data_IF_026202145964
#
_entry.id   IF_026202145964
#
_cell.length_a   1.000
_cell.length_b   1.000
_cell.length_c   1.000
_cell.angle_alpha   90.00
_cell.angle_beta   90.00
_cell.angle_gamma   90.00
#
_symmetry.space_group_name_H-M   'P 1'
#
loop_
_entity.id
_entity.type
_entity.pdbx_description
1 polymer ?
#
# COMPACT_ATOMS: atom_id res chain seq x y z
N UNK A 1 39.70 8.51 32.49
CA UNK A 1 39.26 9.80 32.00
C UNK A 1 37.84 9.03 30.62
N UNK A 2 36.62 8.67 31.14
CA UNK A 2 36.04 7.81 30.44
C UNK A 2 35.01 9.10 29.73
N UNK A 3 34.92 9.12 28.89
CA UNK A 3 34.00 10.22 28.53
C UNK A 3 32.81 9.23 27.59
N UNK A 4 31.47 9.10 28.08
CA UNK A 4 30.75 8.21 27.42
C UNK A 4 29.62 9.31 26.50
N UNK A 5 29.55 9.48 25.35
CA UNK A 5 29.36 10.02 24.48
C UNK A 5 27.92 9.68 24.30
N UNK A 6 26.71 10.24 24.60
CA UNK A 6 25.32 10.01 24.48
C UNK A 6 25.03 10.24 23.07
N UNK A 7 25.05 9.00 22.09
CA UNK A 7 24.64 9.22 20.93
C UNK A 7 22.67 9.37 21.17
N UNK A 8 22.72 10.83 20.80
CA UNK A 8 21.05 11.13 20.66
C UNK A 8 20.46 10.39 19.82
N UNK A 9 19.37 9.68 19.86
CA UNK A 9 18.63 8.80 19.32
C UNK A 9 17.60 10.09 18.14
N UNK A 10 18.02 10.60 17.45
CA UNK A 10 16.93 11.25 16.30
C UNK A 10 15.73 10.32 15.86
N UNK A 11 14.53 10.61 16.53
CA UNK A 11 13.30 9.81 16.26
C UNK A 11 13.02 10.71 14.86
N UNK A 12 13.09 9.34 14.02
CA UNK A 12 12.42 10.09 12.39
C UNK A 12 10.87 10.79 12.76
N UNK A 13 11.14 12.37 12.59
CA UNK A 13 9.81 12.44 12.73
C UNK A 13 8.80 12.19 11.59
N UNK A 14 7.84 11.99 12.08
CA UNK A 14 6.63 11.67 11.15
C UNK A 14 6.52 12.54 10.03
N UNK A 15 6.50 12.20 8.90
CA UNK A 15 6.39 12.68 7.19
C UNK A 15 5.13 13.20 7.21
N UNK A 16 4.77 13.97 7.39
CA UNK A 16 2.87 14.44 7.79
C UNK A 16 2.98 15.05 6.05
N UNK A 17 2.66 14.05 5.08
CA UNK A 17 1.91 14.77 3.99
C UNK A 17 0.33 15.42 3.51
N UNK A 18 0.52 16.59 3.27
CA UNK A 18 -1.05 17.59 3.07
C UNK A 18 -1.42 17.21 1.94
N UNK A 19 -2.39 16.38 2.07
CA UNK A 19 -2.70 15.85 0.91
C UNK A 19 -3.95 17.20 0.13
N UNK A 20 -4.14 17.76 -0.65
CA UNK A 20 -5.21 18.54 -1.16
C UNK A 20 -6.11 17.93 -1.75
N UNK A 21 -6.82 17.42 -0.71
CA UNK A 21 -8.48 16.30 -1.32
C UNK A 21 -9.32 17.56 -1.69
N UNK A 22 -9.66 17.20 -3.02
CA UNK A 22 -11.17 17.76 -2.91
C UNK A 22 -12.34 16.87 -2.27
N UNK A 23 -13.46 17.53 -1.71
CA UNK A 23 -14.11 17.12 -0.78
C UNK A 23 -14.83 15.64 -1.33
N UNK A 24 -14.87 15.79 -2.48
CA UNK A 24 -15.46 14.99 -3.44
C UNK A 24 -14.34 13.41 -3.51
N UNK A 25 -13.32 13.59 -3.28
CA UNK A 25 -12.14 12.50 -3.64
C UNK A 25 -12.40 11.95 -2.31
N UNK A 26 -12.05 12.89 -0.67
CA UNK A 26 -12.24 12.34 0.10
C UNK A 26 -13.72 11.32 0.13
N UNK A 27 -14.51 12.08 0.06
CA UNK A 27 -15.94 10.98 -0.18
C UNK A 27 -15.55 9.57 -0.71
N UNK A 28 -14.97 9.54 -2.43
CA UNK A 28 -14.75 8.52 -2.62
C UNK A 28 -13.79 7.47 -1.79
N UNK A 29 -12.87 7.74 -1.34
CA UNK A 29 -11.78 7.70 -0.11
C UNK A 29 -12.52 7.07 0.81
N UNK A 30 -13.39 7.24 1.67
CA UNK A 30 -13.85 7.19 2.71
C UNK A 30 -15.18 6.13 2.40
N UNK A 31 -15.80 6.08 1.36
CA UNK A 31 -16.32 5.18 0.43
C UNK A 31 -15.68 3.52 0.24
N UNK A 32 -14.97 4.02 -0.31
CA UNK A 32 -13.87 2.75 -0.53
C UNK A 32 -14.56 2.07 -2.02
N UNK A 33 -14.00 1.60 -2.97
CA UNK A 33 -13.84 0.95 -4.38
C UNK A 33 -14.88 -0.33 -3.97
N UNK A 34 -15.86 -0.13 -4.73
CA UNK A 34 -16.40 -1.21 -4.64
C UNK A 34 -16.25 -2.90 -5.15
N UNK A 35 -15.73 -3.96 -4.66
CA UNK A 35 -15.60 -4.85 -5.29
C UNK A 35 -17.01 -5.83 -5.27
N UNK A 36 -16.16 -6.22 -6.93
CA UNK A 36 -17.73 -7.24 -7.62
C UNK A 36 -18.38 -8.87 -6.35
N UNK A 37 -19.62 -8.44 -6.08
CA UNK A 37 -19.98 -9.53 -4.76
C UNK A 37 -19.81 -10.85 -5.23
N UNK A 38 -19.65 -11.45 -6.49
CA UNK A 38 -18.91 -12.38 -7.40
C UNK A 38 -17.68 -13.03 -6.83
N UNK A 39 -16.92 -12.09 -6.71
CA UNK A 39 -15.44 -11.84 -6.61
C UNK A 39 -15.22 -11.94 -4.85
N UNK A 40 -15.88 -11.41 -3.94
CA UNK A 40 -15.97 -11.67 -3.09
C UNK A 40 -16.70 -12.92 -2.09
N UNK A 41 -17.11 -13.37 -2.72
CA UNK A 41 -17.77 -14.78 -2.62
C UNK A 41 -16.03 -15.72 -2.41
N UNK A 42 -15.88 -15.66 -4.18
CA UNK A 42 -14.91 -16.41 -4.03
C UNK A 42 -13.41 -16.24 -2.86
N UNK A 43 -13.45 -15.49 -2.70
CA UNK A 43 -12.03 -14.90 -1.48
C UNK A 43 -12.69 -15.39 -0.42
N UNK A 44 -13.87 -15.07 -0.02
CA UNK A 44 -14.44 -14.98 1.39
C UNK A 44 -13.79 -16.34 2.55
N UNK A 45 -13.03 -17.72 1.62
CA UNK A 45 -12.51 -18.44 2.14
C UNK A 45 -11.29 -18.09 3.28
N UNK A 46 -10.91 -16.94 2.69
CA UNK A 46 -9.66 -16.52 3.44
C UNK A 46 -9.99 -15.50 4.51
N UNK A 47 -11.23 -14.68 4.47
CA UNK A 47 -11.35 -13.68 5.58
C UNK A 47 -10.84 -12.56 5.75
N UNK A 48 -11.17 -12.24 3.90
CA UNK A 48 -10.60 -10.89 3.78
C UNK A 48 -11.55 -9.49 4.36
N UNK A 49 -10.81 -8.42 4.73
CA UNK A 49 -11.23 -7.40 5.33
C UNK A 49 -12.16 -6.47 3.70
N UNK A 50 -12.67 -7.20 3.17
CA UNK A 50 -13.20 -6.30 1.53
C UNK A 50 -13.63 -5.08 1.71
N UNK A 51 -13.80 -4.69 3.13
CA UNK A 51 -14.14 -2.83 3.11
C UNK A 51 -12.89 -2.26 3.39
N UNK A 52 -11.58 -2.76 4.47
CA UNK A 52 -9.98 -2.01 4.54
C UNK A 52 -9.50 -2.04 2.79
N UNK A 53 -9.84 -3.53 2.18
CA UNK A 53 -9.49 -3.17 0.79
C UNK A 53 -10.11 -2.17 -0.11
N UNK A 54 -11.21 -2.16 -0.04
CA UNK A 54 -12.15 -1.44 -0.74
C UNK A 54 -11.17 0.39 -0.50
N UNK A 55 -11.40 0.73 0.74
CA UNK A 55 -10.08 1.70 1.27
C UNK A 55 -8.88 2.35 0.55
N UNK A 56 -8.08 0.96 0.67
CA UNK A 56 -6.70 1.21 0.00
C UNK A 56 -7.06 1.15 -1.61
N UNK A 57 -7.48 0.63 -2.12
CA UNK A 57 -7.80 0.96 -4.14
C UNK A 57 -8.24 2.71 -4.20
N UNK A 58 -9.33 2.41 -3.43
CA UNK A 58 -9.39 4.08 -3.01
C UNK A 58 -8.71 5.07 -2.83
N UNK A 59 -8.46 4.76 -2.02
CA UNK A 59 -6.65 6.11 -2.03
C UNK A 59 -5.52 5.77 -3.02
N UNK A 60 -5.78 4.39 -3.20
CA UNK A 60 -4.73 4.54 -4.58
C UNK A 60 -5.00 5.49 -5.76
N UNK A 61 -6.48 5.50 -6.08
CA UNK A 61 -7.04 6.59 -7.00
C UNK A 61 -7.03 7.83 -6.98
N UNK A 62 -7.66 7.97 -5.78
CA UNK A 62 -8.51 9.49 -5.45
C UNK A 62 -7.64 10.31 -4.08
N UNK A 63 -6.53 9.14 -4.04
CA UNK A 63 -5.44 10.04 -2.65
C UNK A 63 -4.44 10.59 -3.23
N UNK A 64 -4.30 11.35 -4.62
CA UNK A 64 -3.12 12.26 -4.62
C UNK A 64 -1.70 12.20 -4.30
N UNK A 65 -1.37 10.73 -4.40
CA UNK A 65 -0.40 10.28 -3.70
C UNK A 65 0.66 10.38 -4.79
N UNK A 66 2.09 10.46 -4.49
CA UNK A 66 3.84 10.50 -4.71
C UNK A 66 3.43 8.64 -5.01
N UNK A 67 4.47 8.48 -5.92
CA UNK A 67 5.39 7.02 -6.25
C UNK A 67 5.18 6.07 -4.86
N UNK A 68 5.95 6.55 -4.14
CA UNK A 68 6.07 5.98 -3.00
C UNK A 68 4.84 5.54 -2.06
N UNK A 69 4.15 6.68 -2.24
CA UNK A 69 2.88 6.19 -1.34
C UNK A 69 2.03 5.42 -1.96
N UNK A 70 1.69 5.25 -3.18
CA UNK A 70 1.83 4.46 -4.25
C UNK A 70 1.54 3.09 -3.57
N UNK A 71 3.03 3.01 -3.92
CA UNK A 71 4.14 1.78 -3.38
C UNK A 71 3.66 1.34 -1.95
N UNK A 72 3.25 1.94 -0.75
CA UNK A 72 3.04 1.97 0.37
C UNK A 72 1.57 1.21 0.32
N UNK A 73 0.36 1.74 -0.36
CA UNK A 73 -0.64 0.83 -0.83
C UNK A 73 -0.65 -0.44 -1.17
N UNK A 74 0.18 -0.35 -2.57
CA UNK A 74 0.52 -1.45 -3.31
C UNK A 74 0.93 -2.60 -2.68
N UNK A 75 2.09 -2.72 -1.58
CA UNK A 75 2.70 -3.09 -0.52
C UNK A 75 1.48 -4.22 0.38
N UNK A 76 0.90 -2.77 1.07
CA UNK A 76 -0.34 -3.33 2.19
C UNK A 76 -1.52 -4.08 1.40
N UNK A 77 -1.89 -4.03 0.20
CA UNK A 77 -3.01 -5.10 -1.18
C UNK A 77 -2.09 -6.32 -0.90
N UNK A 78 -0.87 -6.16 -1.30
CA UNK A 78 -0.22 -7.62 -2.05
C UNK A 78 0.10 -8.17 -0.66
N UNK A 79 0.49 -7.82 0.56
CA UNK A 79 0.57 -8.74 1.95
C UNK A 79 -0.55 -9.27 1.81
N UNK A 80 -1.49 -8.76 2.00
CA UNK A 80 -3.02 -8.46 2.33
C UNK A 80 -3.55 -9.93 1.44
N UNK A 81 -2.99 -10.00 0.08
CA UNK A 81 -3.49 -11.05 -0.43
C UNK A 81 -2.29 -12.08 -0.61
N UNK A 82 -1.56 -12.09 0.25
CA UNK A 82 -0.24 -13.06 0.25
C UNK A 82 0.58 -13.08 -0.53
N UNK A 83 1.03 -11.85 -1.24
CA UNK A 83 1.29 -12.24 -2.95
C UNK A 83 3.29 -11.62 -2.37
N UNK A 84 3.31 -11.49 -1.40
CA UNK A 84 5.09 -11.28 -0.78
C UNK A 84 5.32 -12.07 0.17
N UNK A 85 6.02 -13.46 -0.43
CA UNK A 85 6.86 -14.15 0.91
C UNK A 85 7.48 -13.61 1.44
N UNK A 86 7.83 -14.00 2.64
CA UNK A 86 8.92 -13.57 3.84
C UNK A 86 10.22 -12.96 3.18
N UNK A 87 10.63 -13.85 2.25
CA UNK A 87 11.76 -13.15 1.74
C UNK A 87 11.89 -12.09 0.98
N UNK A 88 10.53 -11.84 0.17
CA UNK A 88 10.56 -10.59 -0.80
C UNK A 88 10.15 -9.34 0.68
N UNK A 89 9.28 -9.76 1.45
CA UNK A 89 9.56 -8.59 2.51
C UNK A 89 10.96 -8.32 3.42
N UNK A 90 11.50 -9.07 3.31
CA UNK A 90 13.08 -9.06 3.74
C UNK A 90 13.99 -8.06 3.00
N UNK A 91 13.94 -8.76 1.56
CA UNK A 91 14.62 -7.68 0.77
C UNK A 91 14.34 -6.17 0.02
N UNK A 92 12.65 -6.25 0.42
CA UNK A 92 11.98 -4.66 0.44
C UNK A 92 12.78 -4.20 1.93
N UNK A 93 12.45 -4.79 2.75
CA UNK A 93 13.49 -3.89 4.13
C UNK A 93 14.79 -3.57 4.07
N UNK A 94 15.13 -4.47 3.23
CA UNK A 94 16.72 -4.26 3.05
C UNK A 94 17.04 -3.23 2.02
N UNK A 95 16.32 -2.93 1.17
CA UNK A 95 16.64 -1.78 0.24
C UNK A 95 16.04 -0.46 0.65
N UNK A 96 15.07 -0.65 1.31
CA UNK A 96 14.81 0.68 2.18
C UNK A 96 16.04 0.79 3.46
N UNK A 97 16.82 0.25 3.44
CA UNK A 97 17.83 -0.05 5.34
C UNK A 97 18.88 0.55 3.84
N UNK A 98 19.36 0.66 2.61
CA UNK A 98 19.89 0.33 1.94
C UNK A 98 20.07 2.23 1.31
N UNK A 99 18.60 2.18 0.77
CA UNK A 99 18.45 3.70 0.24
C UNK A 99 17.99 4.81 1.05
N UNK A 100 17.05 4.25 2.23
CA UNK A 100 16.73 5.32 3.04
C UNK A 100 15.07 5.23 2.84
N UNK A 101 14.51 4.78 1.54
CA UNK A 101 13.24 5.06 0.72
C UNK A 101 12.17 3.52 0.13
N UNK A 102 11.57 3.55 0.64
CA UNK A 102 10.82 2.57 0.52
C UNK A 102 10.08 2.78 -0.66
N UNK A 103 9.97 1.86 -1.73
CA UNK A 103 9.77 1.52 -2.93
C UNK A 103 9.53 0.13 -3.26
N UNK A 104 8.49 -0.50 -4.34
CA UNK A 104 8.30 -1.56 -5.18
C UNK A 104 8.70 -1.81 -6.33
N UNK A 105 9.76 -2.54 -6.42
CA UNK A 105 10.39 -2.82 -7.97
C UNK A 105 9.36 -2.78 -8.99
N UNK A 106 9.33 -2.37 -10.48
CA UNK A 106 8.17 -2.60 -11.39
C UNK A 106 7.80 -3.65 -11.29
N UNK A 107 8.01 -4.97 -11.46
CA UNK A 107 7.49 -6.18 -11.32
C UNK A 107 6.85 -6.55 -9.87
N UNK A 108 6.88 -5.84 -8.73
CA UNK A 108 6.34 -6.08 -7.55
C UNK A 108 5.15 -5.27 -7.38
N UNK A 109 5.32 -4.22 -8.55
CA UNK A 109 3.60 -3.60 -9.10
C UNK A 109 2.98 -4.35 -9.52
N UNK A 110 3.74 -4.55 -10.70
CA UNK A 110 2.82 -5.30 -11.48
C UNK A 110 2.02 -6.45 -11.05
N UNK A 111 2.71 -7.59 -10.40
CA UNK A 111 2.15 -8.43 -9.55
C UNK A 111 1.54 -8.11 -9.04
N UNK A 112 0.94 -7.21 -7.96
CA UNK A 112 -0.08 -6.56 -7.37
C UNK A 112 -1.23 -6.16 -8.05
N UNK A 113 -1.01 -5.38 -9.17
CA UNK A 113 -1.61 -5.06 -10.05
C UNK A 113 -2.62 -6.09 -11.06
N UNK A 114 -1.98 -7.14 -11.08
CA UNK A 114 -2.33 -8.22 -12.04
C UNK A 114 -3.17 -9.08 -11.26
N UNK A 115 -2.87 -8.78 -9.67
CA UNK A 115 -4.59 -9.79 -8.84
C UNK A 115 -5.59 -8.81 -8.54
N UNK A 116 -5.40 -7.47 -8.92
CA UNK A 116 -6.10 -6.86 -8.63
C UNK A 116 -7.31 -7.00 -9.42
N UNK A 117 -7.17 -6.81 -10.62
CA UNK A 117 -7.41 -7.43 -11.88
C UNK A 117 -8.31 -8.37 -12.07
N UNK A 118 -7.06 -9.30 -11.89
CA UNK A 118 -7.68 -10.87 -12.30
C UNK A 118 -8.88 -11.46 -11.02
N UNK A 119 -8.41 -11.22 -9.78
CA UNK A 119 -8.92 -11.69 -8.24
C UNK A 119 -9.89 -11.01 -7.65
N UNK A 120 -9.81 -9.20 -8.21
CA UNK A 120 -10.84 -8.42 -7.29
C UNK A 120 -11.79 -8.13 -8.94
N UNK A 121 -11.34 -8.23 -9.70
CA UNK A 121 -12.36 -7.68 -11.13
C UNK A 121 -11.82 -5.91 -10.87
N UNK A 122 -10.53 -5.06 -10.41
CA UNK A 122 -10.44 -4.02 -10.07
C UNK A 122 -9.42 -3.33 -10.82
N UNK A 123 -9.59 -2.30 -11.97
CA UNK A 123 -8.54 -2.36 -12.72
C UNK A 123 -7.98 -0.37 -12.18
N UNK A 124 -7.02 -0.82 -12.13
CA UNK A 124 -5.98 0.68 -11.34
C UNK A 124 -6.17 1.90 -12.54
N UNK A 125 -6.10 1.23 -13.48
CA UNK A 125 -5.42 2.52 -15.02
C UNK A 125 -7.14 2.82 -15.92
N UNK A 126 -8.12 2.59 -15.55
CA UNK A 126 -9.27 2.99 -15.71
C UNK A 126 -9.78 3.74 -15.12
N UNK A 127 -10.22 5.02 -15.57
CA UNK A 127 -11.32 5.92 -14.81
C UNK A 127 -12.73 5.40 -15.34
#
# INVERSE_FOLDING_TARGET
MVSTEGGSLSRPQPHIVHLDLLDTDYAKIAAGETIPDAKKQRLSQDSYDFTRLGKHIARYRYGGLDQQGQDDILCTLGTTAGLFTRFDIEDMNDRLRQTGCFYLTPGERQQVINWLTDELGVDLERE
#
